data_IF_842574348399
#
_entry.id   IF_842574348399
#
_cell.length_a   1.000
_cell.length_b   1.000
_cell.length_c   1.000
_cell.angle_alpha   90.00
_cell.angle_beta   90.00
_cell.angle_gamma   90.00
#
_symmetry.space_group_name_H-M   'P 1'
#
loop_
_entity.id
_entity.type
_entity.pdbx_description
1 polymer ?
#
# COMPACT_ATOMS: atom_id res chain seq x y z
N UNK A 1 23.61 -1.41 -9.70
CA UNK A 1 22.72 -0.75 -8.75
C UNK A 1 21.38 -1.15 -9.64
N UNK A 2 20.34 -1.72 -9.53
CA UNK A 2 18.94 -1.97 -9.85
C UNK A 2 18.28 -0.96 -9.55
N UNK A 3 17.50 0.18 -10.93
CA UNK A 3 16.72 1.18 -10.75
C UNK A 3 15.23 0.41 -10.07
N UNK A 4 15.06 1.26 -8.58
CA UNK A 4 14.19 0.75 -8.29
C UNK A 4 12.43 1.53 -8.21
N UNK A 5 11.73 1.20 -8.52
CA UNK A 5 9.98 2.12 -7.37
C UNK A 5 9.80 2.08 -6.46
N UNK A 6 9.15 2.44 -5.63
CA UNK A 6 8.84 1.93 -4.04
C UNK A 6 7.09 1.86 -4.15
N UNK A 7 6.29 0.81 -3.80
CA UNK A 7 5.12 0.81 -3.82
C UNK A 7 5.09 0.79 -2.10
N UNK A 8 3.82 1.53 -1.94
CA UNK A 8 3.56 2.28 -0.72
C UNK A 8 2.05 1.81 -0.59
N UNK A 9 1.60 0.81 -0.45
CA UNK A 9 0.19 0.64 0.05
C UNK A 9 -0.34 1.14 1.30
N UNK A 10 -1.44 2.38 1.59
CA UNK A 10 -1.82 2.63 2.64
C UNK A 10 -3.55 1.89 2.21
N UNK A 11 -4.26 1.53 3.24
CA UNK A 11 -5.27 0.45 3.04
C UNK A 11 -6.64 1.28 4.21
N UNK A 12 -7.54 1.72 3.50
CA UNK A 12 -8.81 2.28 4.36
C UNK A 12 -10.07 1.19 4.44
N UNK A 13 -9.81 0.10 4.88
CA UNK A 13 -10.70 -1.25 5.26
C UNK A 13 -11.36 -0.68 6.47
N UNK A 14 -12.37 0.10 6.67
CA UNK A 14 -12.64 0.56 8.02
C UNK A 14 -12.86 -0.86 9.29
N UNK A 15 -11.52 -1.00 9.66
CA UNK A 15 -11.18 -1.93 10.37
C UNK A 15 -12.42 -1.64 11.79
N UNK A 16 -13.35 -2.62 11.99
CA UNK A 16 -14.04 -2.82 13.16
C UNK A 16 -13.46 -2.89 14.64
N UNK A 17 -13.92 -2.30 15.48
CA UNK A 17 -13.32 -2.52 16.89
C UNK A 17 -13.55 -4.33 16.96
N UNK A 18 -12.43 -4.68 17.20
CA UNK A 18 -12.38 -6.23 17.54
C UNK A 18 -12.26 -7.28 16.56
N UNK A 19 -11.72 -6.30 15.03
CA UNK A 19 -11.38 -7.39 14.17
C UNK A 19 -9.88 -7.49 14.36
N UNK A 20 -9.72 -8.83 13.08
CA UNK A 20 -8.60 -9.68 13.52
C UNK A 20 -7.93 -9.82 11.85
N UNK A 21 -6.91 -8.73 12.10
CA UNK A 21 -6.42 -8.78 10.19
C UNK A 21 -4.54 -9.38 10.70
N UNK A 22 -4.34 -10.20 10.01
CA UNK A 22 -2.86 -11.29 9.88
C UNK A 22 -2.11 -10.38 9.27
N UNK A 23 -0.81 -10.08 9.69
CA UNK A 23 0.11 -9.29 9.08
C UNK A 23 1.68 -10.11 9.82
N UNK A 24 2.94 -9.49 8.90
CA UNK A 24 4.25 -10.23 9.44
C UNK A 24 5.04 -8.52 9.55
N UNK A 25 5.82 -8.66 10.36
CA UNK A 25 6.36 -7.78 11.01
C UNK A 25 7.90 -8.18 11.30
N UNK A 26 8.91 -7.27 10.69
CA UNK A 26 10.12 -6.96 10.89
C UNK A 26 11.14 -7.62 9.15
N UNK A 27 12.09 -7.97 9.04
CA UNK A 27 12.93 -7.94 8.15
C UNK A 27 12.73 -8.95 7.09
N UNK A 28 12.97 -8.63 5.69
CA UNK A 28 12.71 -10.21 5.01
C UNK A 28 13.28 -11.18 5.62
N UNK A 29 12.41 -12.14 5.69
CA UNK A 29 13.29 -14.09 5.82
C UNK A 29 13.54 -13.82 7.67
N UNK A 30 13.03 -13.13 7.96
CA UNK A 30 12.50 -12.94 9.74
C UNK A 30 11.68 -12.44 10.25
N UNK A 31 10.43 -12.18 9.04
CA UNK A 31 9.47 -11.65 9.68
C UNK A 31 8.62 -12.36 10.86
N UNK A 32 7.97 -11.64 11.77
CA UNK A 32 6.97 -12.35 13.08
C UNK A 32 6.09 -12.76 12.66
N UNK A 33 5.10 -13.42 12.78
CA UNK A 33 3.81 -13.38 12.73
C UNK A 33 2.68 -12.77 14.09
N UNK A 34 1.98 -11.54 13.41
CA UNK A 34 0.87 -11.09 14.17
C UNK A 34 -0.55 -10.21 13.47
N UNK A 35 -1.13 -10.11 14.55
CA UNK A 35 -2.39 -9.50 14.24
C UNK A 35 -2.64 -8.45 14.55
N UNK A 36 -2.96 -7.69 13.88
CA UNK A 36 -3.42 -6.21 14.10
C UNK A 36 -5.08 -6.05 15.01
N UNK A 37 -4.79 -5.40 16.32
CA UNK A 37 -5.71 -5.46 16.84
C UNK A 37 -6.51 -3.85 17.08
N UNK A 38 -7.52 -4.38 16.66
CA UNK A 38 -8.17 -2.36 17.54
C UNK A 38 -9.43 -2.65 18.58
N UNK A 39 -8.46 -2.12 19.31
CA UNK A 39 -8.85 -1.47 20.89
C UNK A 39 -10.35 -1.19 21.10
N UNK A 40 -11.80 -1.12 21.42
CA UNK A 40 -12.86 -0.57 21.53
C UNK A 40 -12.76 1.44 21.47
N UNK A 41 -11.14 2.03 22.23
CA UNK A 41 -11.28 3.12 22.12
C UNK A 41 -10.55 3.60 21.11
N UNK A 42 -10.56 2.65 19.72
CA UNK A 42 -10.05 3.02 18.23
C UNK A 42 -8.57 3.00 18.08
N UNK A 43 -7.50 2.56 19.60
CA UNK A 43 -5.99 2.86 19.40
C UNK A 43 -6.01 1.13 18.39
N UNK A 44 -5.10 1.20 17.24
CA UNK A 44 -4.55 0.09 17.07
C UNK A 44 -2.92 -0.87 17.43
N UNK A 45 -3.27 -1.86 17.68
CA UNK A 45 -1.89 -2.60 17.97
C UNK A 45 -1.58 -3.92 17.10
N UNK A 46 -0.24 -4.03 17.18
CA UNK A 46 0.12 -5.60 16.84
C UNK A 46 0.25 -6.32 17.92
N UNK A 47 -0.42 -7.55 18.12
CA UNK A 47 -0.08 -8.57 18.89
C UNK A 47 0.31 -9.68 18.33
N UNK A 48 1.45 -10.46 18.84
CA UNK A 48 2.53 -11.31 18.52
C UNK A 48 1.58 -12.82 18.24
N UNK A 49 1.71 -13.92 17.26
CA UNK A 49 1.21 -15.18 17.43
C UNK A 49 2.60 -16.11 17.79
N UNK A 50 3.40 -15.94 18.89
CA UNK A 50 4.37 -16.56 18.86
C UNK A 50 3.42 -17.54 20.20
N UNK A 51 3.47 -18.98 19.88
CA UNK A 51 3.32 -19.76 20.46
C UNK A 51 1.54 -20.91 20.21
N UNK A 52 0.74 -19.32 18.64
CA UNK A 52 0.16 -20.26 17.42
C UNK A 52 0.59 -20.78 16.68
N UNK A 53 1.33 -19.92 15.86
CA UNK A 53 2.19 -20.46 15.00
C UNK A 53 3.36 -19.62 14.80
N UNK A 54 4.59 -20.04 13.64
CA UNK A 54 5.64 -20.11 13.52
C UNK A 54 5.60 -18.86 12.15
N UNK A 55 4.87 -19.12 11.60
CA UNK A 55 4.15 -17.76 10.78
C UNK A 55 3.02 -17.88 9.87
N UNK A 56 2.72 -16.99 9.42
CA UNK A 56 1.05 -16.85 8.52
C UNK A 56 1.51 -17.77 7.57
N UNK A 57 1.14 -19.17 7.01
CA UNK A 57 1.72 -20.04 5.92
C UNK A 57 0.59 -20.75 5.38
N UNK A 58 1.13 -21.89 4.63
CA UNK A 58 0.00 -22.57 4.13
C UNK A 58 -0.50 -23.85 5.75
N UNK A 59 0.17 -23.97 6.53
CA UNK A 59 0.21 -24.68 8.08
C UNK A 59 -0.43 -24.24 8.74
N UNK A 60 -0.59 -22.92 8.73
CA UNK A 60 -1.47 -21.80 9.58
C UNK A 60 -2.53 -21.79 9.28
N UNK A 61 -2.83 -21.84 8.21
CA UNK A 61 -4.37 -21.72 6.83
C UNK A 61 -4.94 -23.05 6.99
N UNK A 62 -4.36 -23.91 7.00
CA UNK A 62 -4.52 -25.46 6.67
C UNK A 62 -5.37 -26.20 8.59
N UNK A 63 -4.49 -25.33 9.24
CA UNK A 63 -4.81 -26.09 10.87
C UNK A 63 -5.33 -25.17 12.14
N UNK A 64 -6.78 -24.50 11.20
CA UNK A 64 -7.82 -23.58 11.79
C UNK A 64 -6.99 -22.49 12.37
N UNK A 65 -5.59 -21.90 11.71
CA UNK A 65 -4.89 -20.63 12.35
C UNK A 65 -5.94 -19.79 12.79
N UNK A 66 -6.69 -19.30 12.08
CA UNK A 66 -7.79 -17.83 12.21
C UNK A 66 -8.46 -18.28 13.12
N UNK A 67 -9.35 -19.11 14.13
CA UNK A 67 -9.95 -19.50 14.72
C UNK A 67 -9.11 -19.74 15.75
N UNK A 68 -8.44 -19.81 16.13
CA UNK A 68 -7.32 -20.43 16.92
C UNK A 68 -6.22 -18.75 17.68
N UNK A 69 -6.15 -17.63 16.30
CA UNK A 69 -5.40 -16.36 16.74
C UNK A 69 -7.12 -16.14 17.33
N UNK A 70 -8.32 -15.93 17.11
CA UNK A 70 -9.25 -14.76 17.46
C UNK A 70 -9.60 -15.57 18.79
N UNK A 71 -9.52 -16.56 18.98
CA UNK A 71 -9.60 -17.07 20.32
C UNK A 71 -8.68 -16.94 21.53
N UNK A 72 -7.58 -16.26 21.01
CA UNK A 72 -6.59 -15.86 21.61
C UNK A 72 -6.61 -14.26 22.11
N UNK A 73 -7.02 -13.71 20.87
CA UNK A 73 -7.15 -12.43 21.24
C UNK A 73 -8.17 -12.00 22.23
N UNK A 74 -9.50 -12.50 21.95
CA UNK A 74 -10.59 -12.26 22.31
C UNK A 74 -10.06 -12.75 23.80
N UNK A 75 -9.31 -14.28 24.21
CA UNK A 75 -8.71 -14.48 25.80
C UNK A 75 -8.14 -13.66 26.10
N UNK A 76 -7.55 -12.42 25.05
CA UNK A 76 -6.25 -11.16 25.73
C UNK A 76 -5.01 -12.19 26.13
N UNK A 77 -4.42 -13.38 25.28
CA UNK A 77 -3.82 -14.06 25.74
C UNK A 77 -2.00 -14.20 24.90
N UNK A 78 -2.09 -13.10 23.82
CA UNK A 78 -1.26 -12.22 23.26
C UNK A 78 -0.65 -11.03 23.68
N UNK A 79 0.83 -11.31 23.36
CA UNK A 79 1.79 -9.84 23.69
C UNK A 79 1.60 -8.84 23.13
N UNK A 80 1.44 -7.71 23.39
CA UNK A 80 2.01 -6.83 21.83
C UNK A 80 3.14 -6.43 21.47
N UNK A 81 3.66 -6.03 20.35
CA UNK A 81 4.86 -6.06 20.04
C UNK A 81 5.05 -4.64 19.75
N UNK A 82 6.23 -4.71 20.55
CA UNK A 82 7.10 -3.22 20.40
C UNK A 82 8.22 -3.05 19.02
N UNK A 83 7.26 -2.06 18.55
CA UNK A 83 7.99 -1.51 17.23
C UNK A 83 8.85 -0.82 17.20
N UNK A 84 10.19 -0.98 17.57
CA UNK A 84 11.06 -0.15 17.97
C UNK A 84 12.00 -0.06 16.20
N UNK A 85 12.30 0.75 16.15
CA UNK A 85 13.56 1.20 14.90
C UNK A 85 13.73 0.24 14.43
N UNK A 86 13.72 -0.18 13.06
CA UNK A 86 13.98 -1.39 12.48
C UNK A 86 13.21 -2.79 12.16
N UNK A 87 12.12 -2.83 13.64
CA UNK A 87 11.42 -3.97 13.26
C UNK A 87 9.93 -3.59 12.78
N UNK A 88 9.90 -1.96 12.25
CA UNK A 88 8.45 -1.47 11.80
C UNK A 88 8.39 -2.06 10.31
N UNK A 89 9.36 -2.94 9.77
CA UNK A 89 8.89 -3.16 8.04
C UNK A 89 7.68 -4.45 8.62
N UNK A 90 6.75 -3.80 7.74
CA UNK A 90 5.46 -4.89 7.19
C UNK A 90 5.86 -5.97 5.85
N UNK A 91 5.84 -6.73 5.91
CA UNK A 91 5.72 -7.91 5.25
C UNK A 91 4.80 -7.95 4.33
N UNK A 92 4.54 -8.92 3.67
CA UNK A 92 3.43 -9.31 3.01
C UNK A 92 2.79 -10.49 4.01
N UNK A 93 1.72 -10.33 4.37
CA UNK A 93 0.76 -11.04 5.36
C UNK A 93 0.70 -12.18 5.22
N UNK A 94 1.22 -13.12 3.89
CA UNK A 94 0.68 -14.59 3.93
C UNK A 94 2.38 -15.00 3.34
N UNK A 95 2.87 -15.59 4.16
CA UNK A 95 4.37 -16.43 3.69
C UNK A 95 4.68 -17.16 2.60
N UNK A 96 4.93 -16.63 1.80
CA UNK A 96 5.83 -17.72 0.37
C UNK A 96 4.29 -18.58 0.25
N UNK A 97 3.16 -17.92 -0.58
CA UNK A 97 2.12 -18.80 -1.18
C UNK A 97 2.75 -19.79 -1.90
N UNK A 98 2.01 -20.99 -1.60
CA UNK A 98 2.14 -22.49 -2.90
C UNK A 98 2.12 -21.59 -4.33
N UNK A 99 1.14 -21.30 -4.27
CA UNK A 99 0.79 -20.27 -6.00
C UNK A 99 0.49 -18.47 -5.67
N UNK A 100 0.31 -18.43 -6.71
CA UNK A 100 0.03 -16.96 -7.60
C UNK A 100 -0.81 -16.90 -8.45
N UNK A 101 -2.32 -17.32 -8.40
CA UNK A 101 -3.04 -17.16 -9.38
C UNK A 101 -3.72 -15.92 -9.97
N UNK A 102 -2.98 -15.74 -10.94
CA UNK A 102 -4.30 -14.07 -11.50
C UNK A 102 -5.15 -13.88 -12.51
N UNK A 103 -5.92 -13.33 -12.81
CA UNK A 103 -7.44 -13.01 -13.36
C UNK A 103 -7.24 -12.16 -14.45
N UNK A 104 -6.75 -12.08 -15.50
CA UNK A 104 -6.38 -11.13 -16.27
C UNK A 104 -8.10 -10.77 -16.69
N UNK A 105 -7.83 -9.68 -17.51
CA UNK A 105 -9.21 -9.15 -17.91
C UNK A 105 -10.56 -9.21 -17.04
N UNK A 106 -10.22 -8.55 -16.07
CA UNK A 106 -11.82 -9.43 -14.99
C UNK A 106 -12.34 -8.25 -14.90
N UNK A 107 -12.49 -6.84 -15.59
CA UNK A 107 -12.89 -5.79 -15.02
C UNK A 107 -13.21 -5.24 -16.26
N UNK A 108 -14.76 -4.76 -16.20
CA UNK A 108 -15.21 -4.39 -17.57
C UNK A 108 -14.79 -3.15 -18.35
N UNK A 109 -14.65 -1.94 -17.18
CA UNK A 109 -13.90 -0.96 -17.88
C UNK A 109 -12.47 -1.12 -18.14
N UNK A 110 -11.69 -1.86 -17.63
CA UNK A 110 -10.10 -2.56 -17.50
C UNK A 110 -10.34 -2.71 -19.51
N UNK A 111 -11.29 -3.93 -19.83
CA UNK A 111 -11.65 -4.49 -21.19
C UNK A 111 -11.95 -3.55 -21.79
N UNK A 112 -12.65 -2.62 -21.91
CA UNK A 112 -12.95 -1.43 -22.34
C UNK A 112 -11.92 -0.95 -22.86
N UNK A 113 -11.47 0.03 -22.08
CA UNK A 113 -9.94 0.68 -22.13
C UNK A 113 -8.96 0.71 -23.45
N UNK A 114 -9.08 -1.16 -23.07
CA UNK A 114 -7.87 -1.40 -24.31
C UNK A 114 -8.37 -1.90 -25.50
N UNK A 115 -9.69 -1.84 -25.42
CA UNK A 115 -10.20 -2.20 -26.72
C UNK A 115 -10.39 -4.16 -26.86
N UNK A 116 -9.94 -4.57 -25.38
CA UNK A 116 -10.39 -6.03 -25.62
C UNK A 116 -12.13 -6.82 -25.27
N UNK A 117 -12.05 -7.74 -26.00
CA UNK A 117 -13.29 -8.50 -26.10
C UNK A 117 -13.45 -8.98 -24.54
N UNK A 118 -14.83 -8.70 -24.20
CA UNK A 118 -14.98 -9.51 -22.71
C UNK A 118 -15.11 -11.28 -22.55
N UNK A 119 -14.12 -11.95 -22.22
CA UNK A 119 -14.16 -13.03 -22.17
C UNK A 119 -15.20 -13.57 -21.52
N UNK A 120 -15.50 -15.25 -22.19
CA UNK A 120 -16.36 -15.96 -21.91
C UNK A 120 -16.22 -16.69 -20.51
N UNK A 121 -14.81 -16.98 -20.09
CA UNK A 121 -14.87 -17.57 -18.98
C UNK A 121 -13.03 -16.79 -18.49
N UNK A 122 -13.11 -17.06 -17.25
CA UNK A 122 -11.34 -16.06 -16.39
C UNK A 122 -10.31 -16.59 -17.32
N UNK A 123 -9.41 -15.57 -17.60
CA UNK A 123 -8.23 -15.32 -18.10
C UNK A 123 -7.16 -16.08 -17.20
N UNK A 124 -6.83 -17.24 -16.89
CA UNK A 124 -5.80 -17.75 -16.14
C UNK A 124 -4.25 -17.25 -16.41
N UNK A 125 -3.70 -16.62 -15.77
CA UNK A 125 -2.14 -17.17 -15.39
C UNK A 125 -1.89 -17.39 -13.99
N UNK A 126 0.12 -16.83 -14.02
CA UNK A 126 0.64 -17.44 -12.99
C UNK A 126 1.58 -16.77 -12.87
N UNK A 127 1.77 -16.26 -11.21
CA UNK A 127 3.49 -15.44 -10.68
C UNK A 127 3.86 -16.39 -10.24
N UNK A 128 5.44 -16.56 -10.01
CA UNK A 128 5.97 -16.88 -9.55
C UNK A 128 5.35 -16.56 -7.76
N UNK A 129 5.63 -17.71 -6.84
CA UNK A 129 5.28 -17.15 -5.69
C UNK A 129 6.57 -16.28 -4.81
N UNK A 130 7.87 -16.31 -5.33
CA UNK A 130 8.75 -15.56 -4.80
C UNK A 130 8.50 -13.80 -5.25
N UNK A 131 7.64 -13.17 -5.83
CA UNK A 131 7.46 -12.32 -6.79
C UNK A 131 6.57 -11.43 -5.50
N UNK A 132 5.91 -12.36 -4.32
CA UNK A 132 5.45 -11.34 -3.34
C UNK A 132 6.42 -11.27 -2.45
N UNK A 133 5.79 -9.68 -2.03
CA UNK A 133 6.60 -8.76 -1.02
C UNK A 133 5.96 -8.36 -0.04
N UNK A 134 6.29 -7.65 0.67
CA UNK A 134 5.81 -6.14 1.86
C UNK A 134 5.43 -5.31 1.17
N UNK A 135 3.83 -4.84 1.61
CA UNK A 135 3.44 -3.44 1.12
C UNK A 135 4.14 -2.64 0.63
N UNK A 136 4.91 -2.03 1.59
CA UNK A 136 5.93 -1.17 1.68
C UNK A 136 7.24 -1.51 1.02
N UNK A 137 7.85 -2.59 0.48
CA UNK A 137 8.65 -2.89 0.07
C UNK A 137 9.27 -2.39 -1.60
N UNK A 138 10.73 -2.22 -1.76
CA UNK A 138 10.67 -1.79 -3.54
C UNK A 138 10.43 -2.33 -3.95
N UNK A 139 9.64 -2.29 -5.02
CA UNK A 139 9.30 -2.85 -6.75
C UNK A 139 10.50 -2.44 -7.52
N UNK A 140 11.31 -3.72 -8.10
CA UNK A 140 12.79 -3.54 -8.96
C UNK A 140 12.08 -3.41 -10.30
N UNK A 141 12.57 -2.49 -11.32
CA UNK A 141 12.20 -2.09 -12.07
C UNK A 141 13.43 -3.67 -13.31
N UNK A 142 12.81 -4.28 -13.97
CA UNK A 142 12.96 -5.45 -14.29
C UNK A 142 14.50 -4.38 -15.42
N UNK A 143 15.79 -5.91 -15.85
CA UNK A 143 17.01 -4.99 -16.70
C UNK A 143 16.38 -4.69 -17.89
N UNK A 144 16.48 -4.03 -18.53
CA UNK A 144 15.79 -4.04 -19.69
C UNK A 144 14.25 -3.12 -20.11
N UNK A 145 13.64 -3.36 -18.84
CA UNK A 145 12.40 -2.82 -19.07
C UNK A 145 12.13 -1.62 -19.62
N UNK A 146 10.87 -0.83 -20.68
CA UNK A 146 10.44 -0.03 -20.91
C UNK A 146 9.35 0.25 -20.44
N UNK A 147 8.59 -0.48 -19.98
CA UNK A 147 6.66 -1.17 -20.19
C UNK A 147 6.34 -1.73 -18.85
N UNK A 148 7.02 -1.24 -17.45
CA UNK A 148 6.39 -0.94 -16.41
C UNK A 148 5.28 -1.11 -16.16
N UNK A 149 4.66 -1.63 -15.21
CA UNK A 149 3.20 -0.91 -15.11
C UNK A 149 2.29 -1.09 -13.52
N UNK A 150 1.69 -0.88 -13.13
CA UNK A 150 0.68 -0.82 -12.07
C UNK A 150 -0.17 -1.79 -12.49
N UNK A 151 -1.07 -2.48 -11.45
CA UNK A 151 -2.53 -2.69 -11.74
C UNK A 151 -2.94 -2.65 -10.30
N UNK A 152 -3.96 -2.53 -9.16
CA UNK A 152 -4.32 -2.26 -8.30
C UNK A 152 -5.73 -4.20 -8.27
N UNK A 153 -5.86 -4.56 -7.25
CA UNK A 153 -6.23 -5.87 -7.13
C UNK A 153 -6.77 -6.02 -5.99
N UNK A 154 -7.89 -6.81 -6.18
CA UNK A 154 -8.39 -7.68 -4.62
C UNK A 154 -7.74 -8.90 -4.77
N UNK A 155 -6.71 -9.44 -4.12
CA UNK A 155 -6.05 -10.51 -3.60
C UNK A 155 -7.19 -11.48 -2.25
N UNK A 156 -7.60 -12.26 -3.00
CA UNK A 156 -8.63 -13.47 -2.42
C UNK A 156 -6.97 -14.49 -1.77
N UNK A 157 -7.35 -14.67 -0.68
CA UNK A 157 -6.83 -15.79 0.16
C UNK A 157 -7.04 -17.18 0.94
N UNK A 158 -6.25 -18.44 0.24
CA UNK A 158 -7.69 -19.65 -0.03
C UNK A 158 -6.95 -20.15 1.50
N UNK A 159 -8.24 -20.24 2.35
CA UNK A 159 -8.01 -20.98 3.68
C UNK A 159 -8.18 -22.39 3.75
N UNK A 160 -9.07 -22.71 2.57
CA UNK A 160 -9.40 -24.75 3.19
C UNK A 160 -9.23 -24.83 1.17
N UNK A 161 -8.66 -26.40 1.17
CA UNK A 161 -8.61 -26.95 -0.13
C UNK A 161 -9.61 -26.95 -0.84
N UNK A 162 -9.81 -26.31 -2.10
CA UNK A 162 -10.69 -26.10 -2.94
C UNK A 162 -10.43 -26.94 -4.50
N UNK A 163 -11.33 -27.72 -4.65
CA UNK A 163 -11.31 -28.73 -5.95
C UNK A 163 -12.78 -28.69 -6.24
N UNK A 164 -13.13 -29.01 -7.53
CA UNK A 164 -14.29 -29.71 -7.99
C UNK A 164 -15.59 -29.14 -7.07
N UNK A 165 -15.25 -27.59 -6.74
CA UNK A 165 -16.34 -26.74 -6.40
C UNK A 165 -17.81 -26.97 -7.25
N UNK A 166 -19.16 -26.97 -7.08
CA UNK A 166 -20.18 -26.98 -7.20
C UNK A 166 -20.94 -25.91 -7.13
N UNK A 167 -20.94 -25.21 -6.03
CA UNK A 167 -21.48 -24.04 -5.82
C UNK A 167 -20.71 -22.57 -5.69
N UNK A 168 -20.89 -21.81 -5.46
CA UNK A 168 -20.60 -20.17 -4.97
C UNK A 168 -20.30 -20.47 -3.64
N UNK A 169 -21.32 -20.73 -2.90
CA UNK A 169 -21.22 -20.98 -1.57
C UNK A 169 -20.12 -21.84 -1.04
N UNK A 170 -19.99 -22.64 -1.72
CA UNK A 170 -18.46 -23.68 -1.18
C UNK A 170 -17.72 -23.02 -2.04
N UNK A 171 -17.06 -22.27 -2.81
CA UNK A 171 -16.37 -21.66 -3.33
C UNK A 171 -15.92 -20.20 -2.26
N UNK A 172 -17.12 -19.71 -1.70
CA UNK A 172 -16.47 -18.48 -0.75
C UNK A 172 -15.88 -19.26 0.29
N UNK A 173 -16.81 -20.03 0.81
CA UNK A 173 -16.25 -20.73 2.29
C UNK A 173 -14.54 -21.40 1.97
N UNK A 174 -14.28 -21.44 1.05
CA UNK A 174 -12.95 -21.89 0.73
C UNK A 174 -12.03 -20.55 0.98
N UNK A 175 -12.49 -18.99 1.41
CA UNK A 175 -11.68 -18.02 1.14
C UNK A 175 -11.23 -17.79 2.91
N UNK A 176 -10.10 -18.05 3.22
CA UNK A 176 -9.40 -17.21 4.45
C UNK A 176 -10.20 -16.24 4.70
N UNK A 177 -9.35 -14.99 3.73
CA UNK A 177 -9.83 -13.45 3.67
C UNK A 177 -9.25 -12.68 2.39
N UNK A 178 -9.10 -11.19 2.66
CA UNK A 178 -8.68 -10.79 1.26
C UNK A 178 -7.76 -9.95 1.97
N UNK A 179 -7.16 -9.23 1.03
CA UNK A 179 -5.79 -8.13 0.97
C UNK A 179 -5.63 -7.31 -0.31
N UNK A 180 -4.88 -6.54 -0.29
CA UNK A 180 -4.90 -5.67 -1.15
C UNK A 180 -3.57 -6.16 -2.41
N UNK A 181 -3.52 -6.09 -3.29
CA UNK A 181 -2.35 -6.61 -4.17
C UNK A 181 -1.72 -5.33 -5.44
N UNK A 182 -0.86 -5.49 -5.78
CA UNK A 182 -0.24 -5.03 -6.83
C UNK A 182 0.45 -5.88 -8.05
N UNK A 183 -0.46 -6.33 -8.82
CA UNK A 183 0.02 -7.18 -9.70
C UNK A 183 0.97 -6.08 -11.16
N UNK A 184 2.26 -5.97 -10.29
CA UNK A 184 3.09 -5.66 -11.33
C UNK A 184 3.24 -6.15 -12.32
N UNK A 185 3.77 -5.42 -13.54
CA UNK A 185 3.20 -5.90 -15.05
C UNK A 185 4.66 -5.05 -15.98
N UNK A 186 5.42 -6.58 -16.59
CA UNK A 186 6.13 -5.67 -17.74
C UNK A 186 5.86 -5.78 -18.68
N UNK A 187 4.81 -4.61 -19.95
CA UNK A 187 3.83 -4.94 -21.18
C UNK A 187 4.75 -5.80 -21.88
N UNK A 188 6.34 -5.36 -22.43
CA UNK A 188 6.69 -5.60 -23.22
C UNK A 188 7.40 -7.43 -23.49
N UNK A 189 7.73 -7.45 -21.98
CA UNK A 189 7.70 -8.76 -21.27
C UNK A 189 6.48 -9.84 -22.05
N UNK A 190 5.07 -9.14 -21.27
CA UNK A 190 4.20 -10.08 -21.47
C UNK A 190 3.54 -10.04 -22.83
N UNK A 191 3.67 -8.87 -23.52
CA UNK A 191 3.06 -8.85 -24.94
C UNK A 191 3.79 -9.07 -25.90
N UNK A 192 5.10 -8.88 -25.98
CA UNK A 192 6.08 -9.21 -26.87
C UNK A 192 7.16 -10.08 -27.16
N UNK A 193 7.64 -10.62 -26.37
CA UNK A 193 8.86 -11.52 -25.80
C UNK A 193 8.03 -13.08 -25.44
N UNK A 194 6.57 -12.75 -25.43
CA UNK A 194 6.19 -14.40 -24.78
C UNK A 194 4.89 -14.51 -24.90
N UNK A 195 3.91 -15.40 -26.22
CA UNK A 195 3.00 -16.06 -26.35
C UNK A 195 2.07 -16.24 -24.67
N UNK A 196 2.70 -16.35 -23.44
CA UNK A 196 2.33 -16.72 -21.89
C UNK A 196 2.26 -15.18 -21.52
N UNK A 197 1.85 -14.81 -20.67
CA UNK A 197 1.91 -13.53 -19.75
C UNK A 197 2.56 -13.59 -18.58
N UNK A 198 2.70 -14.90 -18.01
CA UNK A 198 3.73 -15.11 -17.10
C UNK A 198 4.43 -14.43 -16.99
N UNK A 199 5.77 -14.38 -18.06
CA UNK A 199 6.74 -13.86 -18.25
C UNK A 199 6.83 -12.34 -17.46
N UNK A 200 6.17 -11.44 -18.21
CA UNK A 200 6.12 -9.98 -17.24
C UNK A 200 5.59 -9.69 -16.49
N UNK A 201 5.01 -11.15 -15.83
CA UNK A 201 4.22 -11.00 -14.65
C UNK A 201 4.80 -11.72 -13.40
N UNK A 202 6.17 -12.66 -13.70
CA UNK A 202 6.95 -12.89 -12.87
C UNK A 202 8.33 -11.99 -12.66
N UNK A 203 8.38 -11.38 -12.95
CA UNK A 203 9.88 -10.56 -12.15
C UNK A 203 9.64 -10.21 -10.58
N UNK A 204 10.88 -9.96 -9.98
CA UNK A 204 11.49 -9.97 -8.82
C UNK A 204 10.81 -8.64 -8.46
N UNK A 205 9.81 -8.94 -6.76
CA UNK A 205 9.12 -8.16 -6.26
C UNK A 205 8.00 -7.50 -6.80
N UNK A 206 7.47 -7.94 -8.23
CA UNK A 206 6.01 -7.42 -8.82
C UNK A 206 4.96 -8.02 -8.17
N UNK A 207 5.12 -8.38 -7.25
CA UNK A 207 3.38 -8.64 -6.47
C UNK A 207 3.54 -8.03 -4.56
N UNK A 208 3.78 -6.91 -4.64
CA UNK A 208 3.64 -5.92 -3.22
C UNK A 208 2.33 -6.41 -3.15
N UNK A 209 2.04 -7.01 -1.35
CA UNK A 209 0.46 -7.91 -1.07
C UNK A 209 0.97 -7.23 0.54
N UNK A 210 -0.81 -6.75 0.77
CA UNK A 210 -0.95 -6.46 2.40
C UNK A 210 -1.73 -5.02 2.28
N UNK A 211 -1.32 -4.55 3.21
CA UNK A 211 -0.45 -4.21 4.42
C UNK A 211 -1.38 -5.48 5.56
N UNK A 212 -1.95 -6.05 5.31
CA UNK A 212 -2.38 -7.04 5.98
C UNK A 212 -3.82 -8.05 5.49
N UNK A 213 -3.53 -9.09 6.37
CA UNK A 213 -5.07 -10.00 5.73
C UNK A 213 -6.28 -9.71 6.56
N UNK A 214 -7.22 -8.90 6.51
CA UNK A 214 -8.47 -9.13 6.25
C UNK A 214 -9.09 -10.56 6.32
N UNK A 215 -9.79 -11.18 7.27
CA UNK A 215 -10.29 -12.41 7.49
C UNK A 215 -11.89 -12.69 7.05
N UNK A 216 -12.01 -13.29 6.13
CA UNK A 216 -13.77 -13.24 5.60
C UNK A 216 -14.55 -13.07 6.17
N UNK A 217 -14.63 -13.24 7.08
CA UNK A 217 -15.74 -12.85 8.01
C UNK A 217 -15.98 -11.32 8.33
N UNK A 218 -15.36 -10.49 7.81
CA UNK A 218 -14.73 -9.19 8.47
C UNK A 218 -15.34 -8.47 6.92
N UNK A 219 -15.39 -8.99 6.08
CA UNK A 219 -15.79 -8.25 4.87
C UNK A 219 -17.44 -9.01 4.35
N UNK A 220 -18.36 -8.06 4.53
CA UNK A 220 -19.64 -8.19 4.64
C UNK A 220 -19.77 -8.93 2.55
N UNK A 221 -19.32 -8.30 1.95
CA UNK A 221 -19.56 -8.44 0.58
C UNK A 221 -18.22 -8.15 -0.08
N UNK A 222 -17.35 -9.24 -0.70
CA UNK A 222 -16.10 -8.93 -1.45
C UNK A 222 -16.55 -8.05 -2.55
N UNK A 223 -17.65 -7.82 -3.19
CA UNK A 223 -18.35 -7.23 -4.77
C UNK A 223 -18.27 -5.81 -4.02
N UNK A 224 -18.55 -5.42 -3.20
CA UNK A 224 -18.87 -4.21 -2.46
C UNK A 224 -17.64 -3.35 -2.16
N UNK A 225 -16.27 -3.38 -2.28
CA UNK A 225 -15.11 -2.46 -2.55
C UNK A 225 -14.61 -1.76 -3.16
N UNK A 226 -14.41 -0.72 -3.04
CA UNK A 226 -13.57 0.56 -3.73
C UNK A 226 -12.20 0.06 -4.12
N UNK A 227 -11.64 -0.19 -5.19
CA UNK A 227 -10.07 -0.47 -5.59
C UNK A 227 -9.36 1.57 -6.19
N UNK A 228 -8.29 1.81 -5.31
CA UNK A 228 -7.78 2.70 -5.75
C UNK A 228 -6.58 2.64 -6.26
N UNK A 229 -5.51 3.41 -6.85
CA UNK A 229 -3.91 3.53 -6.73
C UNK A 229 -3.96 5.22 -7.50
N UNK A 230 -2.70 5.34 -6.96
CA UNK A 230 -1.84 6.85 -7.19
C UNK A 230 -0.70 6.42 -7.54
N UNK A 231 0.11 7.02 -8.24
CA UNK A 231 1.64 7.06 -8.96
C UNK A 231 2.02 8.78 -8.82
N UNK A 232 3.30 8.91 -7.58
CA UNK A 232 3.18 9.76 -7.10
C UNK A 232 2.34 10.91 -6.64
N UNK A 233 1.65 10.18 -6.18
CA UNK A 233 0.14 11.28 -5.79
C UNK A 233 -0.91 11.23 -6.46
N UNK A 234 -1.06 11.46 -7.69
CA UNK A 234 -1.51 11.56 -9.28
C UNK A 234 -2.55 9.99 -9.17
N UNK A 235 -3.67 10.30 -8.76
CA UNK A 235 -5.02 9.32 -9.31
C UNK A 235 -4.73 8.72 -10.33
N UNK A 236 -4.76 7.54 -10.73
CA UNK A 236 -4.37 5.88 -12.11
C UNK A 236 -5.74 5.58 -12.23
N UNK A 237 -6.01 4.83 -11.10
CA UNK A 237 -7.19 4.06 -11.24
C UNK A 237 -7.99 4.66 -9.83
N UNK A 238 -9.26 4.19 -10.13
CA UNK A 238 -10.31 4.23 -9.35
C UNK A 238 -11.84 3.05 -9.74
N UNK A 239 -11.58 2.39 -9.34
CA UNK A 239 -12.42 1.75 -9.48
C UNK A 239 -13.27 0.19 -8.52
N UNK A 240 -13.82 -0.59 -8.53
CA UNK A 240 -14.96 -1.26 -7.66
C UNK A 240 -15.40 -2.52 -7.85
N UNK A 241 -14.69 -3.38 -7.14
CA UNK A 241 -15.17 -5.31 -7.36
C UNK A 241 -16.17 -5.15 -8.06
N UNK A 242 -16.99 -4.66 -7.81
CA UNK A 242 -18.78 -4.87 -8.34
C UNK A 242 -18.58 -4.88 -9.67
N UNK A 243 -17.61 -4.32 -10.51
CA UNK A 243 -17.69 -4.45 -11.94
C UNK A 243 -16.62 -5.35 -12.36
N UNK A 244 -16.32 -6.43 -11.67
CA UNK A 244 -15.65 -7.51 -11.98
C UNK A 244 -16.57 -8.23 -13.00
N UNK A 245 -16.08 -8.80 -14.04
CA UNK A 245 -16.94 -9.83 -15.00
C UNK A 245 -17.16 -11.49 -14.29
N UNK A 246 -16.24 -11.78 -13.68
CA UNK A 246 -16.42 -12.93 -13.07
C UNK A 246 -15.77 -12.35 -11.16
N UNK A 247 -17.25 -12.64 -10.67
CA UNK A 247 -16.90 -12.14 -9.01
C UNK A 247 -16.11 -13.38 -8.11
N UNK A 248 -15.47 -12.90 -7.28
CA UNK A 248 -14.86 -13.86 -6.18
C UNK A 248 -15.08 -15.39 -5.89
N UNK A 249 -16.76 -15.71 -6.21
CA UNK A 249 -16.89 -16.73 -6.03
C UNK A 249 -17.13 -17.33 -7.16
N UNK A 250 -17.25 -17.25 -8.49
CA UNK A 250 -16.99 -17.33 -9.95
C UNK A 250 -15.63 -17.62 -10.11
N UNK A 251 -14.78 -16.83 -9.60
CA UNK A 251 -13.19 -17.14 -9.86
C UNK A 251 -12.70 -18.30 -9.20
N UNK A 252 -13.06 -18.41 -8.17
CA UNK A 252 -12.87 -19.43 -7.32
C UNK A 252 -13.65 -21.04 -7.85
N UNK A 253 -14.64 -20.57 -7.93
CA UNK A 253 -15.25 -21.86 -8.47
C UNK A 253 -14.86 -22.42 -9.72
N UNK A 254 -14.69 -21.72 -11.25
CA UNK A 254 -13.95 -21.91 -12.11
C UNK A 254 -13.01 -22.48 -11.85
N UNK A 255 -11.35 -21.73 -11.15
CA UNK A 255 -10.45 -22.27 -10.70
C UNK A 255 -10.57 -23.75 -10.40
N UNK A 256 -11.02 -23.65 -9.16
CA UNK A 256 -11.65 -25.15 -8.71
C UNK A 256 -11.68 -26.41 -9.23
N UNK A 257 -12.25 -25.74 -10.91
CA UNK A 257 -12.41 -27.64 -11.71
C UNK A 257 -11.63 -27.77 -12.27
N UNK A 258 -10.13 -27.02 -12.94
CA UNK A 258 -8.90 -27.35 -13.26
C UNK A 258 -7.86 -27.01 -12.64
N UNK A 259 -7.63 -26.71 -11.21
CA UNK A 259 -6.60 -26.34 -10.22
C UNK A 259 -7.25 -27.04 -9.11
N UNK A 260 -6.31 -27.83 -8.13
CA UNK A 260 -6.20 -27.59 -6.80
C UNK A 260 -5.85 -26.60 -6.34
N UNK A 261 -6.85 -25.60 -5.53
CA UNK A 261 -5.99 -23.99 -4.73
C UNK A 261 -5.65 -25.26 -3.23
N UNK A 262 -5.10 -24.86 -2.58
CA UNK A 262 -4.30 -24.99 -1.55
C UNK A 262 -4.49 -24.35 -0.31
N UNK A 263 -4.72 -24.37 0.88
CA UNK A 263 -4.59 -23.33 1.64
C UNK A 263 -3.43 -22.18 2.05
N UNK A 264 -3.34 -21.19 1.71
CA UNK A 264 -2.12 -20.11 1.63
C UNK A 264 -1.79 -19.97 0.19
N UNK A 265 -2.98 -20.30 -0.82
CA UNK A 265 -2.51 -19.60 -1.97
C UNK A 265 -3.33 -18.33 -2.30
N UNK A 266 -2.80 -17.27 -3.29
CA UNK A 266 -2.50 -16.32 -3.64
C UNK A 266 -3.79 -16.21 -4.76
N UNK A 267 -5.01 -15.61 -4.98
CA UNK A 267 -5.64 -15.25 -6.20
C UNK A 267 -5.94 -13.65 -6.21
N UNK A 268 -4.86 -13.39 -7.64
CA UNK A 268 -5.48 -11.72 -7.37
C UNK A 268 -6.03 -11.90 -8.71
N UNK A 269 -7.35 -11.06 -8.72
CA UNK A 269 -8.88 -11.58 -9.28
C UNK A 269 -8.85 -9.86 -10.40
N UNK A 270 -7.86 -9.60 -10.67
CA UNK A 270 -7.63 -8.70 -12.06
C UNK A 270 -7.62 -7.00 -11.59
N UNK A 271 -7.69 -6.14 -12.13
CA UNK A 271 -7.67 -4.79 -11.82
C UNK A 271 -8.58 -4.22 -12.80
N UNK A 272 -9.02 -2.73 -12.50
CA UNK A 272 -9.90 -1.72 -12.62
C UNK A 272 -9.11 -1.40 -14.12
N UNK A 273 -9.68 0.06 -14.78
CA UNK A 273 -8.66 0.50 -15.69
C UNK A 273 -8.24 1.48 -14.98
N UNK A 274 -6.84 2.16 -15.93
CA UNK A 274 -6.25 3.23 -15.54
C UNK A 274 -4.90 2.96 -15.54
N UNK A 275 -4.85 1.46 -16.14
CA UNK A 275 -3.54 1.17 -15.74
C UNK A 275 -2.58 1.93 -17.14
N UNK A 276 -0.87 1.97 -16.72
CA UNK A 276 -0.15 3.06 -17.98
C UNK A 276 -1.09 2.61 -19.08
N UNK A 277 -0.57 1.25 -19.86
CA UNK A 277 -0.99 0.49 -21.54
C UNK A 277 -2.29 1.09 -21.71
N UNK A 278 -2.84 1.25 -20.51
CA UNK A 278 -4.49 2.10 -21.06
C UNK A 278 -4.75 3.73 -21.04
N UNK A 279 -3.68 4.61 -20.44
CA UNK A 279 -4.16 5.51 -20.11
C UNK A 279 -3.08 6.72 -21.99
N UNK A 280 -3.68 7.92 -22.14
CA UNK A 280 -2.87 8.34 -23.02
C UNK A 280 -1.32 8.29 -22.53
N UNK A 281 -0.17 8.20 -24.17
CA UNK A 281 0.77 8.69 -23.85
C UNK A 281 1.99 7.47 -22.50
N UNK A 282 1.05 6.03 -22.95
CA UNK A 282 1.40 5.39 -21.48
C UNK A 282 2.50 5.20 -20.66
N UNK A 283 2.04 6.37 -19.49
CA UNK A 283 3.19 6.98 -18.47
C UNK A 283 3.36 5.33 -17.63
N UNK A 284 4.31 4.60 -17.88
CA UNK A 284 4.82 3.15 -17.71
C UNK A 284 5.89 4.14 -16.17
N UNK A 285 5.93 2.84 -15.08
CA UNK A 285 6.72 3.34 -14.08
C UNK A 285 8.17 3.90 -14.43
N UNK A 286 8.75 4.71 -13.63
CA UNK A 286 10.15 5.00 -14.17
C UNK A 286 10.80 4.92 -12.58
N UNK A 287 12.45 4.47 -12.56
CA UNK A 287 12.91 4.88 -11.22
C UNK A 287 12.38 5.70 -9.97
N UNK A 288 12.60 5.71 -9.02
CA UNK A 288 12.12 6.15 -7.86
C UNK A 288 10.66 6.98 -7.94
N UNK A 289 9.86 6.55 -8.84
CA UNK A 289 8.28 6.97 -8.60
C UNK A 289 8.15 6.13 -7.00
N UNK A 290 6.74 6.85 -6.61
CA UNK A 290 5.86 6.09 -5.60
C UNK A 290 4.53 5.23 -6.19
N UNK A 291 4.14 4.07 -6.16
CA UNK A 291 2.97 3.86 -5.94
C UNK A 291 2.04 3.40 -4.81
N UNK A 292 0.92 4.16 -4.99
CA UNK A 292 -0.22 4.09 -3.26
C UNK A 292 -1.01 3.93 -4.22
N UNK A 293 -1.68 2.43 -2.96
CA UNK A 293 -3.04 1.96 -3.33
C UNK A 293 -4.28 2.45 -2.55
N UNK A 294 -3.74 3.68 -1.85
CA UNK A 294 -4.86 4.36 -1.17
C UNK A 294 -4.20 5.67 -0.72
N UNK A 295 -4.70 6.68 -0.85
CA UNK A 295 -4.54 8.11 -0.84
C UNK A 295 -4.73 8.92 0.59
N UNK A 296 -3.99 8.43 1.83
CA UNK A 296 -4.37 8.88 3.32
C UNK A 296 -4.92 10.24 3.03
N UNK A 297 -4.43 11.28 2.71
CA UNK A 297 -5.63 12.55 3.05
C UNK A 297 -6.10 13.35 2.08
N UNK A 298 -6.69 12.84 0.98
CA UNK A 298 -7.89 12.90 0.02
C UNK A 298 -8.86 11.78 0.88
N UNK A 299 -8.47 10.44 1.14
CA UNK A 299 -9.82 9.44 2.28
C UNK A 299 -10.05 10.13 3.01
N UNK A 300 -9.30 10.49 3.68
CA UNK A 300 -9.09 11.42 5.07
C UNK A 300 -10.48 12.62 5.15
N UNK A 301 -10.01 13.27 3.83
CA UNK A 301 -11.33 14.91 3.70
C UNK A 301 -12.81 13.88 3.13
N UNK A 302 -12.27 12.97 2.37
CA UNK A 302 -13.90 12.56 1.67
C UNK A 302 -14.80 11.84 3.03
N UNK A 303 -14.24 11.30 4.00
CA UNK A 303 -14.67 10.41 5.40
C UNK A 303 -14.64 11.74 6.33
N UNK A 304 -14.43 12.89 6.12
CA UNK A 304 -14.89 13.56 7.18
C UNK A 304 -13.93 13.32 8.22
N UNK A 305 -12.32 12.67 8.17
CA UNK A 305 -11.47 12.78 9.19
C UNK A 305 -10.38 13.44 9.36
N UNK A 306 -10.57 14.03 10.88
CA UNK A 306 -9.20 14.72 10.36
C UNK A 306 -7.99 14.23 10.97
N UNK A 307 -6.69 14.42 10.46
CA UNK A 307 -5.68 14.17 10.46
C UNK A 307 -4.46 15.08 11.32
N UNK A 308 -3.95 14.82 12.02
CA UNK A 308 -2.58 15.51 12.80
C UNK A 308 -1.59 14.90 12.33
N UNK A 309 -0.44 15.61 11.53
CA UNK A 309 1.02 15.74 10.94
C UNK A 309 1.51 15.97 11.95
N UNK A 310 2.37 14.96 12.74
CA UNK A 310 3.55 14.89 13.54
C UNK A 310 4.49 14.82 13.28
N UNK A 311 5.90 15.29 13.75
CA UNK A 311 7.25 15.19 13.49
C UNK A 311 7.78 15.86 12.04
N UNK A 312 7.50 17.05 11.77
CA UNK A 312 7.54 17.89 10.78
C UNK A 312 9.03 18.29 11.06
N UNK A 313 9.95 18.38 12.09
CA UNK A 313 11.17 18.55 12.29
C UNK A 313 12.07 17.08 12.72
N UNK A 314 11.42 15.98 12.62
CA UNK A 314 12.22 15.10 12.93
C UNK A 314 13.49 14.54 12.78
N UNK A 315 13.52 14.50 11.08
CA UNK A 315 14.57 14.55 10.24
C UNK A 315 15.95 15.48 10.61
N UNK A 316 15.73 16.70 11.00
CA UNK A 316 16.50 18.01 11.06
C UNK A 316 16.46 18.81 10.21
N UNK A 317 15.87 18.10 8.33
CA UNK A 317 16.47 18.70 7.23
C UNK A 317 15.65 19.54 7.20
N UNK A 318 14.29 19.89 7.52
CA UNK A 318 13.40 20.96 7.65
C UNK A 318 13.25 22.06 9.15
N UNK A 319 14.17 21.24 10.08
CA UNK A 319 14.01 22.33 11.02
C UNK A 319 15.73 23.10 11.06
N UNK A 320 16.81 22.44 10.23
CA UNK A 320 18.44 23.17 9.71
C UNK A 320 18.88 22.40 9.15
N UNK A 321 18.52 22.41 7.93
CA UNK A 321 19.76 21.62 6.77
C UNK A 321 20.95 21.55 7.32
N UNK A 322 21.82 20.83 7.62
CA UNK A 322 22.81 20.26 7.67
C UNK A 322 23.49 18.83 7.65
N UNK A 323 25.14 18.84 7.14
CA UNK A 323 25.68 17.48 7.01
C UNK A 323 25.22 16.40 7.91
N UNK A 324 24.76 17.20 9.29
CA UNK A 324 24.61 15.83 10.21
C UNK A 324 22.74 16.10 10.77
N UNK A 325 22.07 16.15 9.64
CA UNK A 325 21.03 16.10 9.34
C UNK A 325 20.70 14.45 8.94
N UNK A 326 19.10 14.18 8.82
CA UNK A 326 19.05 12.49 9.16
C UNK A 326 17.82 12.46 8.42
N UNK A 327 17.59 11.36 7.54
CA UNK A 327 16.46 11.27 6.28
C UNK A 327 16.03 9.48 7.32
N UNK A 328 14.99 9.29 7.77
CA UNK A 328 15.14 7.91 8.07
C UNK A 328 15.83 7.76 9.06
N UNK A 329 16.33 8.06 9.95
CA UNK A 329 17.20 7.70 11.20
C UNK A 329 18.60 7.24 10.36
N UNK A 330 18.98 7.49 8.98
CA UNK A 330 20.16 7.58 8.43
C UNK A 330 20.45 8.80 8.28
N UNK A 331 22.14 9.33 7.97
CA UNK A 331 22.53 10.21 6.88
C UNK A 331 21.55 10.75 5.54
N UNK A 332 21.26 12.08 5.94
CA UNK A 332 20.40 12.50 4.48
C UNK A 332 21.18 12.19 3.59
N UNK A 333 20.46 11.40 2.64
CA UNK A 333 21.30 11.51 1.03
C UNK A 333 21.40 13.03 0.32
N UNK A 334 22.48 13.28 -0.20
CA UNK A 334 23.43 14.65 -0.90
C UNK A 334 22.07 15.05 -1.72
N UNK A 335 20.95 14.39 -2.07
CA UNK A 335 19.87 14.91 -2.98
C UNK A 335 18.63 15.62 -2.24
N UNK A 336 18.44 14.85 -1.10
CA UNK A 336 17.41 15.34 -0.18
C UNK A 336 18.14 16.65 0.68
N UNK A 337 19.20 16.94 0.90
CA UNK A 337 20.01 18.28 1.68
C UNK A 337 19.79 18.97 0.52
N UNK A 338 20.64 18.89 -0.31
CA UNK A 338 20.38 19.83 -1.61
C UNK A 338 18.86 20.37 -1.51
N UNK A 339 18.26 19.41 -1.73
CA UNK A 339 16.84 20.05 -2.22
C UNK A 339 16.00 21.09 -0.83
N UNK A 340 16.39 20.49 0.93
CA UNK A 340 16.22 21.18 1.75
C UNK A 340 16.82 22.54 1.95
N UNK A 341 18.34 22.33 1.42
CA UNK A 341 19.25 23.71 1.24
C UNK A 341 18.40 24.89 0.15
N UNK A 342 18.00 24.06 -0.83
CA UNK A 342 17.26 25.35 -1.82
C UNK A 342 15.89 25.72 -1.22
N UNK A 343 14.86 24.57 -0.77
CA UNK A 343 13.74 25.26 0.30
C UNK A 343 14.44 26.34 1.47
N UNK A 344 15.40 26.31 2.04
CA UNK A 344 15.72 27.18 2.96
C UNK A 344 16.36 28.51 2.05
N UNK A 345 17.16 28.69 0.79
CA UNK A 345 17.25 29.61 0.15
C UNK A 345 15.91 30.68 -0.17
N UNK A 346 15.09 30.17 -0.48
CA UNK A 346 13.98 30.29 -1.00
C UNK A 346 12.99 31.25 0.20
N UNK A 347 12.64 30.33 0.65
CA UNK A 347 12.23 30.75 2.46
C UNK A 347 12.91 32.07 2.60
N UNK A 348 14.20 32.20 2.86
CA UNK A 348 15.14 33.32 2.85
C UNK A 348 14.99 34.56 1.87
N UNK A 349 14.75 34.19 0.32
CA UNK A 349 14.43 35.18 -0.15
C UNK A 349 12.90 35.90 0.09
N UNK A 350 12.21 35.14 0.51
CA UNK A 350 11.00 35.95 0.97
C UNK A 350 10.69 36.56 2.80
N UNK A 351 11.79 36.18 3.17
CA UNK A 351 11.91 36.68 4.48
C UNK A 351 11.21 36.03 5.51
N UNK A 352 10.80 34.70 5.16
CA UNK A 352 10.09 33.35 6.15
C UNK A 352 10.87 32.55 6.19
N UNK A 353 11.30 32.01 7.49
CA UNK A 353 11.93 30.83 8.34
C UNK A 353 11.58 29.32 7.73
N UNK A 354 12.19 28.91 6.93
CA UNK A 354 12.56 27.50 6.63
C UNK A 354 11.14 26.56 7.12
N UNK A 355 11.37 26.82 8.72
CA UNK A 355 10.95 25.87 9.80
C UNK A 355 8.85 26.54 10.13
N UNK A 356 8.81 27.87 9.50
CA UNK A 356 7.43 28.28 9.57
C UNK A 356 6.86 28.01 8.21
N UNK A 357 7.28 28.20 7.06
CA UNK A 357 6.73 27.11 5.93
C UNK A 357 6.45 25.65 6.52
N UNK A 358 7.74 25.25 7.14
CA UNK A 358 7.54 23.50 7.36
C UNK A 358 6.20 23.27 8.09
N UNK A 359 6.27 24.15 9.05
CA UNK A 359 4.63 23.94 10.02
C UNK A 359 3.52 24.21 9.60
N UNK A 360 3.55 25.68 8.69
CA UNK A 360 2.37 25.92 7.85
C UNK A 360 2.01 24.62 6.71
N UNK A 361 2.86 24.34 5.66
CA UNK A 361 2.16 23.52 4.82
C UNK A 361 1.19 22.77 5.16
N UNK A 362 1.09 21.22 5.86
CA UNK A 362 0.64 20.68 5.50
C UNK A 362 -0.79 21.32 6.16
N UNK A 363 -1.16 21.99 6.68
CA UNK A 363 -2.21 23.16 7.19
C UNK A 363 -2.91 23.27 5.31
N UNK A 364 -2.72 23.45 4.67
CA UNK A 364 -3.18 23.71 3.42
C UNK A 364 -3.59 22.45 2.82
N UNK A 365 -3.81 21.46 3.30
CA UNK A 365 -5.08 20.16 2.78
C UNK A 365 -6.06 20.45 4.13
N UNK A 366 -7.28 20.37 3.23
CA UNK A 366 -8.36 20.78 3.99
C UNK A 366 -8.64 19.39 5.32
N UNK A 367 -8.13 17.86 5.12
CA UNK A 367 -8.05 16.74 5.93
C UNK A 367 -7.15 16.90 7.30
N UNK A 368 -6.27 18.12 7.03
CA UNK A 368 -5.34 18.37 8.27
C UNK A 368 -5.92 19.15 9.24
N UNK A 369 -6.09 18.69 10.34
CA UNK A 369 -6.68 19.84 11.97
C UNK A 369 -5.47 20.25 12.69
N UNK A 370 -4.22 19.98 12.31
CA UNK A 370 -3.04 20.54 12.97
C UNK A 370 -1.82 20.18 13.12
N UNK A 371 -0.74 20.55 13.58
CA UNK A 371 0.53 19.80 12.84
C UNK A 371 1.26 19.79 14.46
N UNK A 372 1.58 18.47 15.19
CA UNK A 372 2.43 18.14 16.57
C UNK A 372 3.73 18.49 15.79
N UNK A 373 4.06 19.28 16.69
CA UNK A 373 5.71 19.54 16.79
C UNK A 373 6.42 19.16 17.87
N UNK A 374 7.30 17.52 18.07
CA UNK A 374 7.96 17.18 18.93
C UNK A 374 8.61 18.66 19.34
N UNK A 375 8.50 18.86 21.19
CA UNK A 375 9.37 19.25 21.93
C UNK A 375 10.24 18.82 23.28
N UNK A 376 11.35 19.10 23.13
CA UNK A 376 12.07 18.28 25.00
C UNK A 376 12.42 20.11 25.34
N UNK A 377 11.94 21.12 24.91
CA UNK A 377 11.63 21.59 26.17
C UNK A 377 11.12 23.13 25.78
N UNK A 378 10.86 23.77 26.74
CA UNK A 378 9.67 24.83 27.09
C UNK A 378 10.21 26.05 25.87
N UNK A 379 11.44 26.28 25.58
CA UNK A 379 11.87 26.95 24.43
C UNK A 379 11.68 26.36 23.00
N UNK A 380 11.46 24.60 23.13
CA UNK A 380 11.36 24.44 21.16
C UNK A 380 9.95 24.77 21.00
N UNK A 381 8.93 24.05 22.20
CA UNK A 381 7.53 24.85 22.37
C UNK A 381 6.83 25.93 21.82
N UNK A 382 7.70 26.87 22.77
CA UNK A 382 7.26 28.63 22.60
C UNK A 382 7.59 29.12 20.61
N UNK A 383 8.74 28.39 20.72
CA UNK A 383 9.70 28.83 18.75
C UNK A 383 8.64 28.37 17.81
N UNK A 384 8.30 26.72 18.37
CA UNK A 384 7.31 26.19 17.19
C UNK A 384 5.85 26.95 17.57
N UNK A 385 5.51 27.66 18.55
CA UNK A 385 4.39 28.13 18.21
C UNK A 385 4.51 29.68 17.42
N UNK A 386 5.28 30.08 17.80
CA UNK A 386 6.16 31.19 17.10
C UNK A 386 5.95 31.16 15.34
N UNK A 387 6.72 29.61 15.39
CA UNK A 387 6.89 29.66 13.69
C UNK A 387 5.32 29.24 12.91
N UNK A 388 4.47 29.00 13.75
CA UNK A 388 2.85 28.62 13.54
C UNK A 388 2.53 29.99 13.14
N UNK A 389 2.66 31.30 13.66
CA UNK A 389 2.00 32.30 13.88
C UNK A 389 3.00 33.41 12.43
N UNK A 390 3.92 32.86 12.27
CA UNK A 390 4.53 33.82 11.61
C UNK A 390 3.80 33.91 9.44
N UNK A 391 3.54 34.98 9.05
CA UNK A 391 2.81 35.43 7.69
C UNK A 391 3.60 35.14 6.80
N UNK A 392 3.14 34.00 5.68
CA UNK A 392 3.98 33.26 4.48
C UNK A 392 3.46 33.97 3.34
N UNK A 393 3.97 35.19 2.49
CA UNK A 393 3.35 35.31 1.32
C UNK A 393 2.62 34.25 0.52
N UNK A 394 1.60 34.45 -0.50
CA UNK A 394 1.79 33.53 -1.05
C UNK A 394 2.24 32.73 -2.09
N UNK A 395 3.21 34.16 -2.75
CA UNK A 395 4.19 33.87 -3.88
C UNK A 395 4.83 32.74 -3.51
N UNK A 396 5.39 32.64 -2.12
CA UNK A 396 6.64 31.68 -1.52
C UNK A 396 6.41 30.55 -2.44
N UNK A 397 4.81 30.18 -1.95
CA UNK A 397 4.22 28.83 -2.09
C UNK A 397 4.45 29.02 -3.79
N UNK A 398 3.80 29.46 -4.64
CA UNK A 398 3.95 29.47 -6.18
C UNK A 398 5.44 29.21 -6.80
N UNK A 399 6.43 30.20 -6.22
CA UNK A 399 7.78 30.20 -6.20
C UNK A 399 8.25 28.84 -5.74
N UNK A 400 8.20 27.81 -5.22
CA UNK A 400 8.10 26.49 -4.98
C UNK A 400 7.87 25.96 -5.31
N UNK A 401 6.63 26.02 -5.87
CA UNK A 401 6.37 25.21 -7.23
C UNK A 401 6.65 25.24 -8.47
N UNK A 402 7.47 26.54 -8.57
CA UNK A 402 7.66 27.01 -9.78
C UNK A 402 9.15 26.01 -9.87
N UNK A 403 10.04 25.98 -9.07
CA UNK A 403 11.24 25.17 -8.78
C UNK A 403 10.81 23.40 -8.77
N UNK A 404 9.73 23.25 -8.70
CA UNK A 404 9.56 21.70 -8.34
C UNK A 404 9.63 21.20 -7.27
N UNK A 405 10.01 22.12 -6.06
CA UNK A 405 10.16 21.29 -4.62
C UNK A 405 8.74 21.23 -4.01
N UNK A 406 7.89 21.61 -4.40
CA UNK A 406 6.10 21.15 -4.36
C UNK A 406 5.80 20.78 -5.81
N UNK A 407 4.99 19.84 -5.02
CA UNK A 407 3.96 19.63 -6.59
C UNK A 407 3.24 20.83 -7.11
N UNK A 408 2.77 20.63 -8.12
CA UNK A 408 2.02 21.76 -8.88
C UNK A 408 0.17 21.94 -8.21
N UNK A 409 0.27 20.73 -7.58
CA UNK A 409 -1.43 20.69 -7.07
C UNK A 409 -1.63 20.41 -5.63
N UNK A 410 -0.52 20.53 -4.95
CA UNK A 410 -0.14 20.44 -3.65
C UNK A 410 -1.03 21.39 -2.56
N UNK A 411 -1.91 21.24 -2.21
CA UNK A 411 -2.79 22.25 -1.60
C UNK A 411 -1.85 22.99 -0.47
N UNK A 412 -2.01 24.72 -0.61
CA UNK A 412 -1.09 25.48 0.16
C UNK A 412 -2.17 26.20 1.12
N UNK A 413 -1.35 26.60 2.97
CA UNK A 413 -2.86 27.68 3.81
C UNK A 413 -2.63 28.62 2.69
N UNK A 414 -4.17 28.77 2.49
CA UNK A 414 -4.11 30.54 2.49
C UNK A 414 -4.04 31.45 3.37
N UNK A 415 -3.15 32.49 3.30
CA UNK A 415 -3.20 33.20 4.45
C UNK A 415 -4.27 34.14 4.69
#
# INVERSE_FOLDING_TARGET
>A
MWPTARAVGHTSVCVSPGSTAGSRLGPPGAERPAVLDTTPDGRTRYLGLDGITDDIDAAFFASDGIRRVREAVAGSLLRALSLTAGAGRIGAPVARPGKVVCIGLNYRDHAEEIGAAIPERPVVLMKDPGTVVGPFDEVLIPRGSRKTDWEVELAVVIGRRARYLDSREEALACVAGYAISNDVSEREFQLEFSGQWDLGKSCETFNPLGPWLVTADEVDDPQALGLRLSVDGVLRQEGHTKSMIFDVAEVVRCLSQYLVLEPGDVVNTGTPAGVALGLPGHPYLRPRQTVELTSLLPDANRRGVSVVVGGVFNSGLLADPTPAATFDYAPAPAALLERALRLKDLCGEAGVPLRAAAVQFPLGHPAVAGVLVGARSAAEARDAAEMAQVDIPAQLWDSLRAEGLLPGDAPVPTS
#
